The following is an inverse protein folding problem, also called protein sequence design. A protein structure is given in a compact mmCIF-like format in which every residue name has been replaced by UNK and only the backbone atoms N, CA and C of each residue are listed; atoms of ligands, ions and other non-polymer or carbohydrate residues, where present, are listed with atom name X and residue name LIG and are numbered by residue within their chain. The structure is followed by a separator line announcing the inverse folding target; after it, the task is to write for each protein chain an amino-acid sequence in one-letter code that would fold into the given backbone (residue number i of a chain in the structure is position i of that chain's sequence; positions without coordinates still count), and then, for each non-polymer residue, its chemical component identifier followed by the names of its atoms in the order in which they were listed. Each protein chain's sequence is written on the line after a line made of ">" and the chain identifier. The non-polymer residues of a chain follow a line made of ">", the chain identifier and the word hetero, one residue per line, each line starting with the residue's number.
data_IF_314598749529
#
_entry.id   IF_314598749529
#
_cell.length_a   1.000
_cell.length_b   1.000
_cell.length_c   1.000
_cell.angle_alpha   90.00
_cell.angle_beta   90.00
_cell.angle_gamma   90.00
#
_symmetry.space_group_name_H-M   'P 1'
#
loop_
_entity.id
_entity.type
_entity.pdbx_description
1 polymer ?
#
# COMPACT_ATOMS: atom_id res chain seq x y z
N UNK A 1 -13.50 -2.82 4.15
CA UNK A 1 -13.95 -3.55 5.95
C UNK A 1 -12.40 -3.28 6.50
N UNK A 2 -11.31 -3.53 5.67
CA UNK A 2 -10.14 -3.76 6.84
C UNK A 2 -9.42 -2.29 6.56
N UNK A 3 -9.24 -1.76 7.78
CA UNK A 3 -7.81 -0.53 7.61
C UNK A 3 -6.75 -0.94 7.37
N UNK A 4 -6.26 0.45 6.71
CA UNK A 4 -4.54 0.08 6.25
C UNK A 4 -3.72 -0.71 7.28
N UNK A 5 -3.62 0.05 8.95
CA UNK A 5 -3.07 -0.82 9.47
C UNK A 5 -2.93 -2.56 10.23
N UNK A 6 -4.10 -2.61 9.53
CA UNK A 6 -4.50 -4.03 10.12
C UNK A 6 -3.85 -5.12 8.53
N UNK A 7 -4.30 -4.32 7.39
CA UNK A 7 -3.36 -5.04 6.37
C UNK A 7 -2.10 -5.04 6.27
N UNK A 8 -1.01 -3.75 6.87
CA UNK A 8 0.56 -4.26 7.28
C UNK A 8 0.70 -4.91 8.49
N UNK A 9 -0.36 -5.37 9.61
CA UNK A 9 0.04 -5.94 10.71
C UNK A 9 -0.18 -7.58 9.93
N UNK A 10 -0.94 -7.41 8.83
CA UNK A 10 -0.94 -9.01 8.00
C UNK A 10 0.11 -9.48 7.89
N UNK A 11 0.35 -8.53 7.19
CA UNK A 11 1.84 -8.47 6.08
C UNK A 11 2.89 -8.86 7.06
N UNK A 12 3.14 -8.01 7.80
CA UNK A 12 4.22 -8.42 9.10
C UNK A 12 3.81 -10.17 9.48
N UNK A 13 2.78 -10.47 10.03
CA UNK A 13 2.28 -11.28 10.64
C UNK A 13 3.05 -12.66 9.59
N UNK A 14 2.98 -12.87 8.15
CA UNK A 14 2.83 -13.40 7.03
C UNK A 14 4.44 -13.24 6.20
N UNK A 15 4.91 -12.03 6.65
CA UNK A 15 6.18 -12.14 6.31
C UNK A 15 7.17 -12.60 7.70
N UNK A 16 6.76 -12.55 9.02
CA UNK A 16 7.48 -13.25 10.06
C UNK A 16 8.22 -14.48 10.32
N UNK A 17 8.55 -15.86 9.13
CA UNK A 17 8.90 -16.54 8.70
C UNK A 17 10.55 -16.11 7.75
N UNK A 18 10.37 -14.99 7.29
CA UNK A 18 11.19 -14.30 6.71
C UNK A 18 12.40 -13.78 7.45
N UNK A 19 12.15 -13.58 9.02
CA UNK A 19 13.17 -12.63 10.09
C UNK A 19 14.01 -13.61 10.25
N UNK A 20 14.11 -14.88 9.96
CA UNK A 20 15.09 -15.97 10.31
C UNK A 20 16.30 -15.66 8.64
N UNK A 21 15.96 -15.00 8.04
CA UNK A 21 16.85 -14.99 7.04
C UNK A 21 17.79 -14.04 6.68
N UNK A 22 17.14 -13.20 8.29
CA UNK A 22 18.09 -11.55 8.09
C UNK A 22 17.44 -10.32 7.54
N UNK A 23 16.32 -10.73 7.14
CA UNK A 23 15.49 -9.63 7.08
C UNK A 23 14.87 -8.67 7.91
N UNK A 24 14.74 -7.55 7.76
CA UNK A 24 14.05 -6.81 8.77
C UNK A 24 12.71 -6.31 8.44
N UNK A 25 11.88 -7.76 9.00
CA UNK A 25 10.40 -7.07 8.66
C UNK A 25 9.58 -5.88 9.23
N UNK A 26 10.21 -6.08 10.12
CA UNK A 26 9.05 -4.71 11.37
C UNK A 26 9.50 -3.18 10.44
N UNK A 27 10.92 -3.74 10.13
CA UNK A 27 11.06 -1.94 9.04
C UNK A 27 9.85 -2.02 7.65
N UNK A 28 9.84 -3.32 6.99
CA UNK A 28 9.81 -3.42 6.08
C UNK A 28 8.16 -3.28 6.13
N UNK A 29 7.51 -3.78 7.10
CA UNK A 29 6.09 -3.53 7.39
C UNK A 29 5.71 -1.86 7.90
N UNK A 30 6.72 -1.51 8.35
CA UNK A 30 6.58 0.03 8.72
C UNK A 30 6.54 0.87 7.52
N UNK A 31 7.54 0.61 6.26
CA UNK A 31 7.63 1.28 5.53
C UNK A 31 6.21 1.23 4.41
N UNK A 32 5.25 0.14 4.57
CA UNK A 32 4.43 -0.35 3.74
C UNK A 32 3.12 0.56 4.52
N UNK A 33 3.47 -0.01 5.72
CA UNK A 33 2.48 1.66 6.56
C UNK A 33 2.43 2.82 6.05
N UNK A 34 3.52 3.56 6.12
CA UNK A 34 3.72 5.06 5.28
C UNK A 34 2.88 4.62 4.11
N UNK A 35 3.95 3.86 3.31
CA UNK A 35 2.87 4.11 1.75
C UNK A 35 1.63 4.21 1.86
N UNK A 36 1.26 3.42 2.42
CA UNK A 36 -0.42 3.14 2.61
C UNK A 36 -1.08 4.49 2.28
N UNK A 37 -0.23 5.15 3.40
CA UNK A 37 -1.02 6.22 4.18
C UNK A 37 -0.66 7.36 2.86
N UNK A 38 0.79 7.43 2.29
CA UNK A 38 1.01 8.55 1.96
C UNK A 38 0.36 8.20 0.20
N UNK A 39 -0.32 7.32 -0.59
CA UNK A 39 -0.89 6.97 -1.56
C UNK A 39 -1.84 8.02 -1.97
N UNK A 40 -2.83 7.70 -1.04
CA UNK A 40 -4.03 9.04 -1.33
C UNK A 40 -3.52 10.38 -1.24
N UNK A 41 -2.71 10.86 -0.65
CA UNK A 41 -2.30 12.20 -0.48
C UNK A 41 -1.09 12.42 -2.06
N UNK A 42 -0.39 11.46 -1.86
CA UNK A 42 0.58 11.76 -3.23
C UNK A 42 -1.05 11.91 -4.77
N UNK A 43 -1.86 10.78 -4.51
CA UNK A 43 -3.20 11.09 -5.37
C UNK A 43 -3.24 12.34 -5.91
N UNK A 44 -3.79 13.14 -4.69
CA UNK A 44 -4.36 14.09 -4.90
C UNK A 44 -3.41 15.59 -5.11
N UNK A 45 -2.09 15.00 -4.61
CA UNK A 45 -0.96 16.09 -4.82
C UNK A 45 -0.83 16.06 -5.88
N UNK A 46 -0.71 15.02 -7.19
CA UNK A 46 -0.39 14.71 -8.69
C UNK A 46 -1.86 15.41 -9.48
N UNK A 47 -3.02 15.26 -9.07
CA UNK A 47 -4.39 16.18 -9.50
C UNK A 47 -4.16 17.44 -9.42
N UNK A 48 -3.69 17.86 -8.27
CA UNK A 48 -3.19 19.45 -8.03
C UNK A 48 -2.43 19.77 -8.92
N UNK A 49 -1.13 19.27 -8.85
CA UNK A 49 -0.47 19.64 -9.80
C UNK A 49 -0.15 19.33 -11.30
N UNK A 50 -0.87 18.28 -12.00
CA UNK A 50 -1.91 18.49 -13.69
C UNK A 50 -2.30 19.29 -13.82
N UNK A 51 -3.62 19.69 -12.61
CA UNK A 51 -4.19 20.91 -13.29
C UNK A 51 -3.63 22.18 -13.06
N UNK A 52 -2.71 22.20 -12.75
CA UNK A 52 -1.69 23.89 -12.81
C UNK A 52 -0.93 23.91 -13.98
N UNK A 53 -0.40 22.51 -14.27
CA UNK A 53 0.19 22.72 -15.50
C UNK A 53 -0.19 22.42 -16.62
N UNK A 54 -1.67 21.70 -16.65
CA UNK A 54 -2.70 21.78 -18.05
C UNK A 54 -2.90 23.55 -17.86
N UNK A 55 -3.28 24.05 -16.79
CA UNK A 55 -3.56 25.61 -16.90
C UNK A 55 -2.14 26.59 -17.55
N UNK A 56 -1.33 25.87 -17.43
CA UNK A 56 0.00 26.57 -18.27
C UNK A 56 0.63 26.02 -19.79
N UNK A 57 -0.66 25.61 -20.22
CA UNK A 57 -0.43 25.02 -21.53
C UNK A 57 0.16 23.57 -21.25
N UNK A 58 0.19 22.84 -20.71
CA UNK A 58 1.07 21.37 -21.14
C UNK A 58 0.02 20.63 -21.39
N UNK A 59 0.41 20.23 -22.73
CA UNK A 59 -0.53 18.76 -23.19
C UNK A 59 0.20 17.78 -22.34
N UNK A 60 -0.95 16.65 -21.91
CA UNK A 60 -0.36 15.54 -21.83
C UNK A 60 -0.74 14.57 -22.86
N UNK A 61 -1.80 14.39 -23.66
CA UNK A 61 -2.75 13.85 -24.11
C UNK A 61 -1.90 13.54 -25.55
N UNK A 62 -1.67 14.50 -26.68
CA UNK A 62 -1.25 14.39 -27.85
C UNK A 62 0.46 14.06 -27.75
N UNK A 63 0.54 13.24 -28.94
CA UNK A 63 1.91 13.12 -29.12
C UNK A 63 2.51 11.69 -29.13
N UNK A 64 3.80 11.36 -29.78
CA UNK A 64 4.60 10.22 -29.90
C UNK A 64 5.05 9.95 -28.19
N UNK A 65 5.48 8.84 -28.35
CA UNK A 65 5.27 7.92 -26.74
C UNK A 65 6.55 9.36 -26.02
N UNK A 66 7.77 9.53 -27.11
CA UNK A 66 8.88 10.34 -26.56
C UNK A 66 8.27 11.76 -26.28
N UNK A 67 7.51 12.30 -26.80
CA UNK A 67 6.66 13.93 -26.05
C UNK A 67 5.27 13.31 -25.14
N UNK A 68 5.25 12.25 -25.10
CA UNK A 68 4.70 12.22 -23.56
C UNK A 68 5.11 12.03 -22.92
N UNK A 69 6.38 11.40 -22.79
CA UNK A 69 7.32 10.74 -21.69
C UNK A 69 8.19 12.60 -21.11
N UNK A 70 8.17 13.11 -21.77
CA UNK A 70 8.96 14.24 -21.52
C UNK A 70 7.72 15.53 -20.88
N UNK A 71 6.29 15.18 -21.37
CA UNK A 71 5.77 16.82 -20.97
C UNK A 71 4.85 15.70 -19.73
N UNK A 72 5.84 14.32 -18.94
CA UNK A 72 5.57 14.19 -17.61
C UNK A 72 6.61 14.98 -16.92
N UNK A 73 7.70 15.27 -17.47
CA UNK A 73 8.82 15.68 -16.35
C UNK A 73 8.37 17.04 -15.74
N UNK A 74 8.08 17.76 -16.06
CA UNK A 74 7.26 19.02 -15.33
C UNK A 74 6.06 18.97 -13.61
N UNK A 75 5.73 17.43 -14.47
CA UNK A 75 4.71 16.71 -13.29
C UNK A 75 5.50 15.75 -12.50
N UNK A 76 6.75 15.17 -12.88
CA UNK A 76 7.28 14.26 -11.68
C UNK A 76 8.15 15.48 -10.64
N UNK A 77 8.97 16.16 -11.21
CA UNK A 77 9.90 16.92 -10.41
C UNK A 77 9.30 17.37 -9.21
N UNK A 78 8.29 18.66 -9.28
CA UNK A 78 7.28 18.76 -8.05
C UNK A 78 6.94 17.51 -7.28
N UNK A 79 6.61 16.82 -7.63
CA UNK A 79 5.81 15.26 -6.61
C UNK A 79 6.98 14.81 -6.17
N UNK A 80 8.61 15.13 -6.87
CA UNK A 80 9.39 14.15 -6.06
C UNK A 80 9.61 15.15 -4.79
N UNK A 81 9.93 16.50 -5.53
CA UNK A 81 10.23 17.66 -3.98
C UNK A 81 9.38 17.50 -2.57
N UNK A 82 8.06 17.05 -3.09
CA UNK A 82 6.75 17.14 -2.08
C UNK A 82 7.02 16.07 -1.11
N UNK A 83 7.26 14.82 -1.58
CA UNK A 83 8.10 13.71 -1.56
C UNK A 83 8.96 13.69 -0.54
N UNK A 84 10.07 14.17 -0.98
CA UNK A 84 11.26 14.38 -0.22
C UNK A 84 11.00 15.11 1.33
N UNK A 85 10.28 16.33 0.99
CA UNK A 85 9.81 17.12 1.83
C UNK A 85 9.15 16.59 3.03
N UNK A 86 8.41 15.49 2.51
CA UNK A 86 7.36 14.57 4.00
C UNK A 86 8.08 13.80 4.27
N UNK A 87 8.81 13.26 3.74
CA UNK A 87 10.02 12.10 3.78
C UNK A 87 10.79 12.81 5.33
N UNK A 88 11.43 13.75 5.18
CA UNK A 88 12.07 14.54 6.43
C UNK A 88 11.34 15.03 7.34
N UNK A 89 9.85 15.48 7.09
CA UNK A 89 9.29 16.26 8.07
C UNK A 89 8.84 14.67 8.84
N UNK A 90 8.40 13.66 8.35
CA UNK A 90 8.05 12.30 9.16
C UNK A 90 9.41 11.68 9.75
N UNK A 91 10.17 11.94 9.30
CA UNK A 91 11.64 11.56 9.66
C UNK A 91 11.98 12.17 11.01
N UNK A 92 11.95 13.83 11.26
CA UNK A 92 12.01 14.43 12.35
C UNK A 92 10.84 14.71 13.27
N UNK A 93 9.37 13.92 12.61
CA UNK A 93 8.34 13.42 13.72
C UNK A 93 8.70 12.46 14.54
N UNK A 94 9.64 11.75 13.88
CA UNK A 94 10.15 10.62 14.18
C UNK A 94 10.78 10.10 15.32
N UNK A 95 11.70 10.91 14.75
CA UNK A 95 13.03 11.51 16.14
C UNK A 95 12.47 12.21 17.18
N UNK A 96 11.90 13.00 17.12
CA UNK A 96 10.94 13.84 17.92
C UNK A 96 10.17 12.74 19.31
N UNK A 97 9.59 11.77 18.54
CA UNK A 97 8.99 10.21 19.36
C UNK A 97 10.06 9.37 20.10
N UNK A 98 11.50 9.77 19.71
CA UNK A 98 12.53 8.77 20.28
C UNK A 98 11.99 7.54 19.69
N UNK A 99 11.43 7.49 18.35
CA UNK A 99 11.62 6.04 17.50
C UNK A 99 13.13 5.28 16.86
N UNK A 100 13.59 4.47 18.04
CA UNK A 100 15.03 3.96 18.26
C UNK A 100 14.94 2.69 17.74
N UNK A 101 14.03 2.29 16.31
CA UNK A 101 14.32 0.74 15.33
C UNK A 101 12.95 0.43 15.69
N UNK A 102 12.97 -1.07 16.25
CA UNK A 102 11.72 -1.80 15.86
C UNK A 102 11.75 -2.50 16.94
N UNK A 103 13.13 -3.17 17.60
CA UNK A 103 13.33 -3.75 19.08
C UNK A 103 12.67 -3.54 20.32
N UNK A 104 11.94 -4.16 20.79
CA UNK A 104 11.21 -4.39 22.11
C UNK A 104 10.04 -3.47 22.21
N UNK A 105 9.15 -3.35 20.74
CA UNK A 105 8.50 -2.49 21.00
C UNK A 105 6.90 -3.32 21.29
N UNK A 106 5.97 -2.66 21.83
CA UNK A 106 4.71 -3.46 22.32
C UNK A 106 3.77 -3.02 21.21
N UNK A 107 2.71 -3.40 20.71
CA UNK A 107 1.46 -3.10 19.48
C UNK A 107 0.55 -2.63 20.60
N UNK A 108 -0.17 -1.30 20.53
CA UNK A 108 -1.37 -1.05 21.29
C UNK A 108 -2.75 -2.02 21.01
N UNK A 109 -2.94 -2.10 19.83
CA UNK A 109 -3.90 -3.06 19.22
C UNK A 109 -3.36 -4.28 18.39
N UNK A 110 -2.79 -4.98 19.32
CA UNK A 110 -2.38 -6.29 18.30
C UNK A 110 -3.80 -7.02 17.41
N UNK A 111 -3.35 -7.63 16.80
CA UNK A 111 -4.54 -8.34 15.67
C UNK A 111 -4.64 -9.58 16.46
N UNK A 112 -5.64 -10.45 17.24
CA UNK A 112 -6.22 -11.44 17.49
C UNK A 112 -6.94 -12.02 16.88
N UNK A 113 -6.94 -13.58 16.48
CA UNK A 113 -8.08 -14.46 15.50
C UNK A 113 -8.99 -13.69 16.67
N UNK A 114 -10.23 -14.20 16.06
CA UNK A 114 -11.61 -13.99 16.84
C UNK A 114 -12.48 -15.12 16.34
N UNK A 115 -13.19 -15.92 16.98
CA UNK A 115 -14.10 -16.62 16.12
C UNK A 115 -15.19 -16.73 15.05
N UNK A 116 -15.33 -15.39 15.04
CA UNK A 116 -15.48 -14.53 13.48
C UNK A 116 -14.53 -14.80 12.30
N UNK A 117 -13.79 -15.18 12.50
CA UNK A 117 -12.70 -15.24 11.31
C UNK A 117 -12.61 -17.14 10.97
N UNK A 118 -12.72 -17.68 12.31
CA UNK A 118 -12.69 -18.92 11.74
C UNK A 118 -14.33 -19.30 11.36
N UNK A 119 -15.34 -18.70 11.32
CA UNK A 119 -16.44 -18.92 10.81
C UNK A 119 -16.01 -18.46 9.11
N UNK A 120 -15.60 -16.90 9.02
CA UNK A 120 -15.25 -17.00 7.76
C UNK A 120 -14.62 -17.23 6.81
N UNK A 121 -13.20 -18.03 7.36
CA UNK A 121 -12.73 -19.04 6.55
C UNK A 121 -13.51 -20.47 6.09
N UNK A 122 -14.28 -20.76 7.25
CA UNK A 122 -15.23 -21.89 7.28
C UNK A 122 -16.37 -21.86 5.70
N UNK A 123 -16.69 -20.36 5.66
CA UNK A 123 -17.38 -20.20 4.92
C UNK A 123 -17.51 -19.72 3.20
N UNK A 124 -15.76 -19.78 3.49
CA UNK A 124 -14.72 -19.30 2.02
C UNK A 124 -14.67 -20.57 1.63
N UNK A 125 -14.53 -21.51 2.36
CA UNK A 125 -13.96 -23.21 2.31
C UNK A 125 -15.33 -24.07 1.27
N UNK A 126 -16.62 -23.36 2.16
CA UNK A 126 -17.39 -23.95 1.59
C UNK A 126 -18.33 -23.65 -0.07
N UNK A 127 -18.32 -22.48 -0.09
CA UNK A 127 -18.14 -21.69 -0.97
C UNK A 127 -17.28 -22.25 -2.23
N UNK A 128 -16.32 -21.92 -1.85
CA UNK A 128 -15.27 -22.36 -2.90
C UNK A 128 -15.18 -23.95 -3.41
N UNK A 129 -15.92 -24.95 -2.09
CA UNK A 129 -16.22 -26.37 -2.25
C UNK A 129 -17.32 -26.55 -3.48
N UNK A 130 -18.19 -25.61 -3.13
CA UNK A 130 -19.26 -25.46 -4.30
C UNK A 130 -19.39 -24.97 -5.64
N UNK A 131 -18.51 -23.79 -5.54
CA UNK A 131 -17.66 -23.59 -6.79
C UNK A 131 -17.20 -24.84 -7.91
N UNK A 132 -16.26 -25.78 -6.84
CA UNK A 132 -15.66 -26.75 -7.88
C UNK A 132 -16.38 -27.77 -8.08
N UNK A 133 -17.80 -28.23 -7.21
CA UNK A 133 -18.82 -29.36 -7.50
C UNK A 133 -19.29 -29.29 -8.77
N UNK A 134 -19.82 -27.28 -8.69
CA UNK A 134 -21.00 -27.00 -9.68
C UNK A 134 -20.04 -26.95 -10.76
N UNK A 135 -18.76 -27.21 -10.92
CA UNK A 135 -17.66 -26.47 -12.62
C UNK A 135 -17.98 -28.23 -12.85
N UNK A 136 -17.63 -29.60 -12.09
CA UNK A 136 -17.32 -30.86 -12.43
C UNK A 136 -19.10 -31.39 -12.82
N UNK A 137 -19.85 -30.99 -11.98
CA UNK A 137 -21.25 -31.24 -12.27
C UNK A 137 -22.14 -30.93 -13.78
N UNK A 138 -21.45 -29.92 -13.87
CA UNK A 138 -21.89 -28.60 -14.79
C UNK A 138 -21.20 -28.22 -16.34
N UNK A 139 -20.79 -29.05 -17.08
CA UNK A 139 -19.77 -28.99 -18.42
C UNK A 139 -20.39 -27.80 -18.30
N UNK A 140 -19.78 -26.74 -18.71
CA UNK A 140 -20.16 -25.24 -19.68
C UNK A 140 -19.84 -26.00 -21.37
N UNK A 141 -20.86 -25.55 -21.39
CA UNK A 141 -21.02 -25.44 -23.12
C UNK A 141 -19.93 -24.81 -23.43
N UNK A 142 -19.11 -25.45 -24.52
CA UNK A 142 -17.92 -24.51 -25.47
C UNK A 142 -18.78 -24.01 -26.64
#
# INVERSE_FOLDING_TARGET
>A
TTTPNQLTDGLEKALMPLSKIGVPVHAIAMMMSIALRFIPILIEETDKIMKAQMARGADFESGNLLKKVKSMIPLLVPLFVSAFRRADDLAMAMEARCYNGGEGRTKMKPLRYEGRDRLSYLIMWLYLALIILCRIFVPWPQ
#
